data_IF_116033453444
#
_entry.id   IF_116033453444
#
_cell.length_a   1.000
_cell.length_b   1.000
_cell.length_c   1.000
_cell.angle_alpha   90.00
_cell.angle_beta   90.00
_cell.angle_gamma   90.00
#
_symmetry.space_group_name_H-M   'P 1'
#
loop_
_entity.id
_entity.type
_entity.pdbx_description
1 polymer ?
#
# COMPACT_ATOMS: atom_id res chain seq x y z
N UNK A 1 -15.16 -0.90 -10.51
CA UNK A 1 -14.31 -1.44 -11.08
C UNK A 1 -13.39 -1.37 -9.76
N UNK A 2 -13.87 -1.23 -8.55
CA UNK A 2 -12.61 -1.08 -7.61
C UNK A 2 -11.60 -1.23 -6.92
N UNK A 3 -11.18 -2.26 -6.78
CA UNK A 3 -10.14 -3.18 -6.42
C UNK A 3 -8.88 -3.35 -7.44
N UNK A 4 -8.84 -2.96 -8.37
CA UNK A 4 -7.87 -3.67 -9.65
C UNK A 4 -6.79 -1.91 -9.89
N UNK A 5 -7.16 -1.29 -9.60
CA UNK A 5 -6.13 0.09 -9.93
C UNK A 5 -5.76 0.01 -8.85
N UNK A 6 -5.18 -0.41 -7.41
CA UNK A 6 -4.12 -0.48 -6.63
C UNK A 6 -3.06 -1.51 -7.26
N UNK A 7 -3.83 -2.67 -7.71
CA UNK A 7 -2.90 -3.91 -8.33
C UNK A 7 -1.88 -2.79 -9.75
N UNK A 8 -2.48 -1.87 -10.50
CA UNK A 8 -1.96 -1.24 -11.63
C UNK A 8 -0.82 -0.49 -11.05
N UNK A 9 -1.58 -0.06 -9.99
CA UNK A 9 -0.06 1.17 -9.72
C UNK A 9 0.82 0.75 -8.59
N UNK A 10 0.56 -0.55 -8.17
CA UNK A 10 1.40 -1.33 -7.56
C UNK A 10 2.77 -1.85 -7.80
N UNK A 11 1.80 -2.60 -9.19
CA UNK A 11 2.69 -3.10 -10.14
C UNK A 11 3.99 -2.14 -10.50
N UNK A 12 3.24 -0.79 -11.30
CA UNK A 12 4.59 0.17 -11.59
C UNK A 12 5.55 0.65 -10.68
N UNK A 13 5.05 0.53 -9.31
CA UNK A 13 6.56 0.39 -8.52
C UNK A 13 7.61 -0.75 -9.13
N UNK A 14 7.22 -1.38 -9.47
CA UNK A 14 8.42 -2.59 -9.70
C UNK A 14 9.53 -2.03 -10.64
N UNK A 15 9.10 -1.85 -11.52
CA UNK A 15 10.09 -1.15 -12.62
C UNK A 15 10.62 -0.13 -12.31
N UNK A 16 9.62 0.59 -11.14
CA UNK A 16 10.60 2.01 -10.46
C UNK A 16 11.68 1.82 -9.86
N UNK A 17 11.16 0.49 -8.74
CA UNK A 17 12.26 0.30 -8.01
C UNK A 17 13.27 -0.62 -8.33
N UNK A 18 13.25 -1.29 -9.05
CA UNK A 18 14.59 -1.55 -10.09
C UNK A 18 15.52 -0.05 -10.55
N UNK A 19 14.65 0.86 -11.16
CA UNK A 19 15.24 1.53 -11.46
C UNK A 19 16.32 2.75 -10.94
N UNK A 20 15.55 2.66 -9.73
CA UNK A 20 16.47 3.37 -8.36
C UNK A 20 17.26 2.32 -7.65
N UNK A 21 17.12 1.17 -7.40
CA UNK A 21 18.55 0.31 -7.25
C UNK A 21 19.12 0.59 -8.19
N UNK A 22 19.42 0.17 -9.46
CA UNK A 22 20.41 0.49 -10.36
C UNK A 22 21.13 2.11 -10.70
N UNK A 23 20.20 3.01 -10.03
CA UNK A 23 20.81 4.22 -10.51
C UNK A 23 21.53 4.09 -8.76
N UNK A 24 21.08 3.61 -7.67
CA UNK A 24 22.12 3.40 -6.40
C UNK A 24 23.29 3.04 -6.56
N UNK A 25 23.73 2.15 -7.79
CA UNK A 25 24.83 1.82 -8.02
C UNK A 25 25.96 3.26 -8.52
N UNK A 26 25.47 3.90 -8.65
CA UNK A 26 26.51 5.25 -9.53
C UNK A 26 26.61 6.06 -8.11
N UNK A 27 26.50 6.16 -6.97
CA UNK A 27 26.17 6.47 -5.88
C UNK A 27 25.76 8.19 -5.60
N UNK A 28 24.61 7.87 -6.49
CA UNK A 28 24.11 9.35 -6.64
C UNK A 28 22.73 9.30 -5.86
N UNK A 29 22.23 8.25 -5.93
CA UNK A 29 21.19 7.86 -5.15
C UNK A 29 21.09 6.71 -4.05
N UNK A 30 20.55 6.79 -2.53
CA UNK A 30 20.66 5.63 -1.36
C UNK A 30 19.90 4.60 -1.91
N UNK A 31 20.37 3.52 -1.65
CA UNK A 31 19.86 2.30 -1.79
C UNK A 31 18.43 2.02 -1.21
N UNK A 32 18.19 2.60 -0.05
CA UNK A 32 17.34 2.75 0.10
C UNK A 32 15.87 3.52 0.01
N UNK A 33 15.98 3.89 -1.50
CA UNK A 33 14.76 4.78 -1.70
C UNK A 33 14.01 3.71 -2.75
N UNK A 34 15.05 2.70 -3.67
CA UNK A 34 14.87 1.31 -4.56
C UNK A 34 14.32 0.05 -3.66
N UNK A 35 14.48 0.14 -2.48
CA UNK A 35 14.26 -1.07 -1.60
C UNK A 35 12.46 -0.29 -1.14
N UNK A 36 12.73 0.76 -0.65
CA UNK A 36 11.10 1.15 -0.49
C UNK A 36 10.37 1.42 -1.16
N UNK A 37 10.94 2.03 -2.67
CA UNK A 37 10.15 1.72 -3.73
C UNK A 37 9.20 0.47 -3.96
N UNK A 38 10.39 -0.81 -3.72
CA UNK A 38 9.68 -2.39 -3.81
C UNK A 38 9.00 -2.13 -2.56
N UNK A 39 9.11 -2.75 -1.58
CA UNK A 39 8.65 -2.72 0.01
C UNK A 39 7.03 -2.16 0.52
N UNK A 40 7.09 -0.87 0.13
CA UNK A 40 6.09 0.14 0.11
C UNK A 40 4.95 0.39 -0.93
N UNK A 41 5.61 0.48 -2.16
CA UNK A 41 4.87 0.79 -3.31
C UNK A 41 4.14 -0.40 -4.32
N UNK A 42 5.18 -1.34 -4.28
CA UNK A 42 4.66 -2.56 -5.12
C UNK A 42 4.55 -3.52 -3.69
N UNK A 43 5.45 -4.36 -3.21
CA UNK A 43 4.90 -5.06 -1.90
C UNK A 43 3.43 -5.06 -1.22
N UNK A 44 3.71 -3.65 -0.71
CA UNK A 44 2.55 -2.85 0.39
C UNK A 44 1.21 -2.84 -0.24
N UNK A 45 1.37 -2.61 -1.29
CA UNK A 45 0.25 -1.70 -2.55
C UNK A 45 -0.32 -3.56 -2.87
N UNK A 46 0.23 -3.93 -2.98
CA UNK A 46 -0.15 -5.54 -4.07
C UNK A 46 -0.84 -6.60 -2.41
N UNK A 47 -0.27 -6.38 -1.37
CA UNK A 47 -0.58 -6.92 -0.03
C UNK A 47 -2.25 -6.21 -0.49
N UNK A 48 -2.39 -5.21 0.35
CA UNK A 48 -3.27 -4.05 0.42
C UNK A 48 -4.82 -4.61 -0.53
N UNK A 49 -4.46 -4.35 -1.27
CA UNK A 49 -5.36 -5.05 -2.50
C UNK A 49 -5.84 -6.62 -2.31
N UNK A 50 -4.92 -7.34 -2.49
CA UNK A 50 -4.82 -8.71 -2.13
C UNK A 50 -6.08 -9.09 -1.01
N UNK A 51 -5.25 -8.56 0.22
CA UNK A 51 -6.00 -9.16 1.40
C UNK A 51 -7.44 -8.49 1.45
N UNK A 52 -7.85 -7.41 1.13
CA UNK A 52 -8.92 -7.01 1.04
C UNK A 52 -9.91 -7.85 0.11
N UNK A 53 -9.38 -8.00 -1.30
CA UNK A 53 -10.30 -9.12 -1.92
C UNK A 53 -10.40 -10.28 -1.21
N UNK A 54 -9.05 -11.02 -0.77
CA UNK A 54 -9.68 -12.17 0.09
C UNK A 54 -10.41 -12.19 1.04
N UNK A 55 -10.13 -11.48 1.94
CA UNK A 55 -11.31 -11.11 3.08
C UNK A 55 -12.83 -10.83 3.09
N UNK A 56 -12.72 -10.13 1.87
CA UNK A 56 -14.09 -9.94 1.05
C UNK A 56 -14.27 -11.24 0.14
N UNK A 57 -14.02 -12.02 -0.17
CA UNK A 57 -14.44 -12.82 -0.50
C UNK A 57 -14.57 -14.30 0.27
N UNK A 58 -13.57 -14.43 1.66
CA UNK A 58 -14.05 -15.38 2.45
C UNK A 58 -15.24 -15.20 3.65
N UNK A 59 -15.38 -13.52 3.68
CA UNK A 59 -16.68 -13.38 4.33
C UNK A 59 -17.65 -13.32 3.49
N UNK A 60 -18.16 -13.33 2.98
CA UNK A 60 -19.44 -13.33 2.29
C UNK A 60 -20.14 -12.36 1.18
N UNK A 61 -18.94 -11.41 1.42
CA UNK A 61 -19.31 -9.95 1.27
C UNK A 61 -18.91 -9.49 -0.56
N UNK A 62 -19.41 -8.68 -0.88
CA UNK A 62 -19.28 -7.91 -2.26
C UNK A 62 -17.94 -7.45 -2.56
N UNK A 63 -17.20 -7.69 -4.09
CA UNK A 63 -16.08 -7.83 -4.03
C UNK A 63 -16.28 -6.39 -4.78
N UNK A 64 -16.37 -5.25 -3.78
CA UNK A 64 -16.36 -3.85 -4.24
C UNK A 64 -15.88 -3.31 -3.24
N UNK A 65 -14.95 -2.26 -3.56
CA UNK A 65 -14.24 -1.53 -2.60
C UNK A 65 -14.83 -0.34 -2.17
N UNK A 66 -15.16 -0.12 -0.98
CA UNK A 66 -15.88 0.86 -0.01
C UNK A 66 -15.01 2.18 -0.24
N UNK A 67 -15.05 3.25 0.00
CA UNK A 67 -14.49 4.81 0.11
C UNK A 67 -13.59 4.47 1.12
N UNK A 68 -13.77 3.78 2.18
CA UNK A 68 -12.62 3.37 3.07
C UNK A 68 -11.48 2.55 2.92
N UNK A 69 -11.54 1.81 2.11
CA UNK A 69 -10.60 0.89 1.09
C UNK A 69 -9.83 1.85 0.33
N UNK A 70 -10.95 2.78 -0.50
CA UNK A 70 -10.08 3.67 -1.46
C UNK A 70 -8.95 4.37 -0.87
N UNK A 71 -9.64 5.01 0.60
CA UNK A 71 -8.59 5.69 1.47
C UNK A 71 -7.54 5.04 1.68
N UNK A 72 -7.59 3.84 2.32
CA UNK A 72 -6.46 2.49 2.76
C UNK A 72 -5.71 2.42 1.74
N UNK A 73 -5.85 2.16 0.56
CA UNK A 73 -5.54 2.21 -0.81
C UNK A 73 -4.18 3.50 -1.12
N UNK A 74 -5.04 4.54 -1.03
CA UNK A 74 -4.64 6.02 -1.42
C UNK A 74 -3.78 6.55 0.01
N UNK A 75 -3.74 6.10 0.82
CA UNK A 75 -2.63 6.37 1.96
C UNK A 75 -1.52 5.46 1.98
N UNK A 76 -1.46 4.07 1.83
CA UNK A 76 -0.50 3.19 1.27
C UNK A 76 0.76 3.49 0.12
N UNK A 77 -0.39 3.93 -0.78
CA UNK A 77 0.26 4.78 -1.80
C UNK A 77 1.45 6.14 -2.01
N UNK A 78 0.19 6.80 -0.79
CA UNK A 78 0.78 8.45 -0.04
C UNK A 78 2.14 7.66 0.57
N UNK A 79 1.66 7.16 1.53
CA UNK A 79 3.11 6.40 1.81
C UNK A 79 4.12 6.25 0.94
N UNK A 80 4.16 5.37 0.05
CA UNK A 80 5.67 5.30 -0.61
C UNK A 80 6.08 6.40 -1.52
N UNK A 81 4.82 7.36 -1.99
CA UNK A 81 5.26 8.80 -2.56
C UNK A 81 6.17 9.23 -1.80
N UNK A 82 5.52 9.80 -0.41
CA UNK A 82 6.08 10.57 0.59
C UNK A 82 7.62 9.61 1.47
N UNK A 83 7.87 8.46 0.98
CA UNK A 83 9.06 7.71 1.48
C UNK A 83 9.73 7.73 0.42
N UNK A 84 9.85 7.66 -0.75
CA UNK A 84 10.70 7.56 -1.54
C UNK A 84 10.78 9.07 -2.68
N UNK A 85 9.83 9.48 -3.21
CA UNK A 85 9.49 10.92 -4.05
C UNK A 85 10.25 11.83 -3.59
N UNK A 86 9.68 11.98 -2.66
CA UNK A 86 9.79 12.81 -1.57
C UNK A 86 11.58 13.52 -1.33
N UNK A 87 12.45 12.70 -1.17
CA UNK A 87 13.60 12.52 -0.08
C UNK A 87 14.66 12.41 -1.52
N UNK A 88 13.90 12.16 -2.31
CA UNK A 88 14.87 12.35 -4.02
C UNK A 88 15.02 14.00 -4.74
N UNK A 89 13.44 14.52 -4.53
CA UNK A 89 13.44 15.96 -4.81
C UNK A 89 13.88 17.19 -4.08
N UNK A 90 13.27 16.87 -2.86
CA UNK A 90 13.91 17.79 -1.79
C UNK A 90 14.68 16.95 -0.02
N UNK A 91 15.86 16.76 -0.32
CA UNK A 91 16.50 15.58 0.59
C UNK A 91 16.54 16.31 2.04
N UNK A 92 16.43 17.88 2.13
CA UNK A 92 15.96 18.42 2.97
C UNK A 92 15.04 18.18 3.91
N UNK A 93 13.91 17.84 3.51
CA UNK A 93 12.45 17.16 4.12
C UNK A 93 12.68 15.84 4.55
N UNK A 94 13.82 15.18 4.10
CA UNK A 94 13.87 13.74 4.75
C UNK A 94 13.23 12.66 6.12
N UNK A 95 13.29 13.79 7.17
CA UNK A 95 12.69 13.49 8.30
C UNK A 95 11.21 13.74 8.20
N UNK A 96 10.58 14.75 7.99
CA UNK A 96 9.67 15.29 7.92
C UNK A 96 8.50 13.95 7.01
N UNK A 97 9.32 13.99 5.99
CA UNK A 97 9.03 13.39 4.78
C UNK A 97 8.37 11.80 5.69
N UNK A 98 9.47 11.06 5.67
CA UNK A 98 9.45 9.89 6.50
C UNK A 98 8.20 9.62 7.44
N UNK A 99 8.40 10.73 8.74
CA UNK A 99 7.63 10.74 9.70
C UNK A 99 5.98 10.53 8.86
N UNK A 100 5.82 11.37 7.85
CA UNK A 100 4.21 11.94 7.20
C UNK A 100 3.95 10.20 6.47
N UNK A 101 5.08 9.76 5.86
CA UNK A 101 4.89 8.36 5.45
C UNK A 101 4.34 7.39 6.08
N UNK A 102 5.33 7.35 7.25
CA UNK A 102 4.83 6.29 8.72
C UNK A 102 3.36 6.71 9.02
N UNK A 103 3.07 7.79 9.61
CA UNK A 103 1.64 8.21 9.42
C UNK A 103 0.67 7.77 8.88
N UNK A 104 0.84 8.13 7.46
CA UNK A 104 0.16 7.73 6.20
C UNK A 104 0.11 6.17 6.21
N UNK A 105 0.82 5.61 6.62
CA UNK A 105 1.14 4.04 6.40
C UNK A 105 0.21 2.97 7.57
N UNK A 106 0.19 3.97 9.00
CA UNK A 106 -0.31 3.35 9.93
C UNK A 106 -1.78 3.67 9.91
N UNK A 107 -2.40 5.05 9.07
CA UNK A 107 -3.93 5.40 9.08
C UNK A 107 -4.25 4.54 8.60
N UNK A 108 -3.80 3.82 6.81
CA UNK A 108 -4.40 3.35 6.22
C UNK A 108 -4.75 1.38 6.43
N UNK A 109 -3.54 0.88 7.75
CA UNK A 109 -3.72 -0.51 8.36
C UNK A 109 -4.81 -0.07 9.70
N UNK A 110 -4.75 1.21 10.08
CA UNK A 110 -6.11 1.44 11.04
C UNK A 110 -7.40 1.45 10.40
N UNK A 111 -7.09 1.83 9.25
CA UNK A 111 -9.00 1.94 8.60
C UNK A 111 -9.27 0.08 7.76
N UNK A 112 -8.36 -0.71 7.52
CA UNK A 112 -8.34 -1.42 7.55
C UNK A 112 -8.27 -2.68 8.33
N UNK A 113 -7.69 -2.57 9.42
CA UNK A 113 -8.18 -3.41 10.69
C UNK A 113 -9.27 -3.07 11.40
N UNK A 114 -10.10 -1.80 11.14
CA UNK A 114 -10.98 -1.32 11.88
C UNK A 114 -12.08 -1.74 11.16
N UNK A 115 -12.07 -1.86 9.84
CA UNK A 115 -12.88 -2.45 9.07
C UNK A 115 -12.95 -4.21 9.19
N UNK A 116 -11.92 -4.96 8.48
CA UNK A 116 -11.86 -6.32 8.40
C UNK A 116 -11.79 -7.29 9.40
N UNK A 117 -11.43 -6.43 10.89
CA UNK A 117 -11.28 -7.52 11.96
C UNK A 117 -12.75 -7.50 12.30
N UNK A 118 -13.68 -7.17 12.45
CA UNK A 118 -15.14 -7.56 12.81
C UNK A 118 -15.77 -8.64 11.96
N UNK A 119 -15.05 -8.41 10.74
CA UNK A 119 -15.88 -9.59 9.37
C UNK A 119 -15.49 -10.47 9.15
N UNK A 120 -14.27 -10.73 10.08
CA UNK A 120 -12.95 -11.99 9.69
C UNK A 120 -13.41 -12.71 11.05
N UNK A 121 -13.81 -12.19 11.97
CA UNK A 121 -14.62 -13.16 13.46
C UNK A 121 -15.95 -13.24 13.30
N UNK A 122 -16.45 -12.89 12.54
CA UNK A 122 -17.91 -13.45 12.47
C UNK A 122 -17.96 -14.37 11.19
N UNK A 123 -18.75 -15.51 11.47
CA UNK A 123 -19.27 -16.40 10.26
C UNK A 123 -20.09 -15.79 9.30
N UNK A 124 -19.65 -16.00 8.01
CA UNK A 124 -19.54 -15.62 6.51
C UNK A 124 -21.33 -14.83 6.83
N UNK A 125 -21.48 -13.84 6.03
CA UNK A 125 -22.84 -13.01 5.77
C UNK A 125 -23.50 -13.63 4.73
N UNK A 126 -23.49 -14.73 4.20
CA UNK A 126 -23.89 -15.20 3.08
C UNK A 126 -24.46 -16.61 3.90
N UNK A 127 -23.94 -17.26 5.01
CA UNK A 127 -24.13 -18.38 5.79
C UNK A 127 -23.96 -19.90 4.90
N UNK A 128 -22.68 -19.72 3.89
CA UNK A 128 -22.15 -20.38 3.38
C UNK A 128 -20.87 -21.06 4.43
N UNK A 129 -20.56 -22.32 3.99
CA UNK A 129 -19.51 -22.71 4.37
C UNK A 129 -18.26 -22.18 4.13
N UNK A 130 -17.26 -21.75 5.32
CA UNK A 130 -16.02 -21.04 4.64
C UNK A 130 -15.18 -20.86 6.14
#
# INVERSE_FOLDING_TARGET
RPILWILHLSYAWIPFGFLLLAASLTGWIAMSAGIHALAIGATGGLIIGMVTRTARGHTGRPLTSSPLEVAAYSLVMLAAVLRVVVPLLAPQLLVASVVAAALAWSLAFVFYLGRYTPWLLQPRADGKDG
#
